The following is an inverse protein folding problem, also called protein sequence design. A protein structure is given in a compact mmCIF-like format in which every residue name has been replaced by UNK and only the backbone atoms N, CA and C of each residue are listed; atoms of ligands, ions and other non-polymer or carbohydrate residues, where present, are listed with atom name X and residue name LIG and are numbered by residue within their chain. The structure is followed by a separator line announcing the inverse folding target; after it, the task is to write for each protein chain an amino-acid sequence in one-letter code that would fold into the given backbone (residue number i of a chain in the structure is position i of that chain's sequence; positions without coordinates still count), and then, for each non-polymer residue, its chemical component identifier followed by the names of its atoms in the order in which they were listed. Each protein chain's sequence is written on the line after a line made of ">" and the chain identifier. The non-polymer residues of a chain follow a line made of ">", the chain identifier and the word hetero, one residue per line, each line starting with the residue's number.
data_IF_552010197316
#
_entry.id   IF_552010197316
#
_cell.length_a   1.000
_cell.length_b   1.000
_cell.length_c   1.000
_cell.angle_alpha   90.00
_cell.angle_beta   90.00
_cell.angle_gamma   90.00
#
_symmetry.space_group_name_H-M   'P 1'
#
loop_
_entity.id
_entity.type
_entity.pdbx_description
1 polymer ?
#
# COMPACT_ATOMS: atom_id res chain seq x y z
N UNK A 1 1.94 1.87 21.14
CA UNK A 1 1.29 2.41 19.88
C UNK A 1 -0.27 1.77 20.13
N UNK A 2 -0.60 3.29 19.33
CA UNK A 2 -2.26 3.38 18.90
C UNK A 2 -2.55 2.71 18.02
N UNK A 3 -4.00 2.62 17.88
CA UNK A 3 -4.67 1.75 17.07
C UNK A 3 -5.39 3.54 15.82
N UNK A 4 -5.39 2.73 14.46
CA UNK A 4 -5.98 3.53 13.89
C UNK A 4 -7.13 2.76 13.32
N UNK A 5 -7.79 3.11 14.10
CA UNK A 5 -9.36 2.74 14.62
C UNK A 5 -10.10 3.54 13.33
N UNK A 6 -11.01 2.22 12.85
CA UNK A 6 -12.00 2.41 11.48
C UNK A 6 -11.24 1.94 10.45
N UNK A 7 -10.03 1.53 10.25
CA UNK A 7 -8.94 1.04 9.20
C UNK A 7 -8.23 0.09 9.81
N UNK A 8 -8.77 -1.50 10.04
CA UNK A 8 -8.52 -2.13 10.24
C UNK A 8 -8.65 -3.51 9.12
N UNK A 9 -9.37 -3.46 8.40
CA UNK A 9 -9.92 -4.28 7.48
C UNK A 9 -10.17 -3.83 5.68
N UNK A 10 -9.39 -3.51 5.37
CA UNK A 10 -9.12 -2.90 4.06
C UNK A 10 -8.57 -3.74 2.56
N UNK A 11 -9.08 -2.83 1.63
CA UNK A 11 -9.14 -3.59 0.43
C UNK A 11 -8.26 -2.50 -0.70
N UNK A 12 -7.63 -2.75 -1.46
CA UNK A 12 -7.31 -1.65 -2.04
C UNK A 12 -8.22 -1.34 -3.80
N UNK A 13 -8.31 -0.20 -4.17
CA UNK A 13 -9.10 -0.46 -5.63
C UNK A 13 -7.97 0.39 -6.57
N UNK A 14 -7.00 -0.24 -6.44
CA UNK A 14 -5.78 -0.55 -7.89
C UNK A 14 -6.02 -0.93 -9.13
N UNK A 15 -5.94 -0.12 -9.89
CA UNK A 15 -5.83 -0.51 -11.42
C UNK A 15 -7.12 0.90 -12.27
N UNK A 16 -8.07 1.37 -11.19
CA UNK A 16 -9.12 2.26 -11.34
C UNK A 16 -8.09 3.98 -11.99
N UNK A 17 -8.08 4.42 -11.02
CA UNK A 17 -7.26 5.29 -11.23
C UNK A 17 -6.29 6.06 -11.00
N UNK A 18 -5.43 5.07 -11.08
CA UNK A 18 -3.54 4.51 -11.00
C UNK A 18 -3.32 3.52 -11.38
N UNK A 19 -2.24 2.99 -11.67
CA UNK A 19 -1.74 1.76 -12.36
C UNK A 19 -2.64 1.50 -13.71
N UNK A 20 -3.58 2.21 -13.92
CA UNK A 20 -4.56 1.64 -15.21
C UNK A 20 -3.91 1.35 -16.68
N UNK A 21 -4.38 0.01 -17.01
CA UNK A 21 -4.10 -0.26 -18.44
C UNK A 21 -5.03 0.31 -19.47
N UNK A 22 -5.92 1.16 -19.54
CA UNK A 22 -6.86 1.81 -20.42
C UNK A 22 -6.64 2.94 -19.87
N UNK A 23 -6.21 4.58 -20.00
CA UNK A 23 -6.42 6.42 -19.92
C UNK A 23 -7.25 6.64 -20.34
N UNK A 24 -8.72 5.87 -20.30
CA UNK A 24 -10.01 5.94 -20.90
C UNK A 24 -10.77 6.78 -20.01
N UNK A 25 -12.06 7.52 -20.30
CA UNK A 25 -13.35 7.64 -19.39
C UNK A 25 -14.22 6.44 -19.31
N UNK A 26 -14.23 5.34 -20.28
CA UNK A 26 -15.02 4.04 -20.39
C UNK A 26 -14.68 3.00 -18.98
N UNK A 27 -12.77 3.32 -19.21
CA UNK A 27 -12.18 3.01 -17.81
C UNK A 27 -12.93 3.36 -16.56
N UNK A 28 -12.73 4.91 -16.39
CA UNK A 28 -12.92 5.41 -15.06
C UNK A 28 -14.25 4.91 -14.99
N UNK A 29 -14.71 4.95 -15.40
CA UNK A 29 -16.44 5.30 -15.17
C UNK A 29 -16.87 3.59 -15.36
N UNK A 30 -16.39 2.59 -15.51
CA UNK A 30 -17.18 1.32 -15.15
C UNK A 30 -16.49 0.77 -14.48
N UNK A 31 -14.69 0.52 -14.82
CA UNK A 31 -14.06 -0.33 -13.43
C UNK A 31 -14.17 -1.04 -12.40
N UNK A 32 -14.38 0.67 -11.45
CA UNK A 32 -14.89 0.52 -10.21
C UNK A 32 -16.73 1.07 -9.94
N UNK A 33 -17.17 1.00 -9.29
CA UNK A 33 -18.33 1.54 -9.46
C UNK A 33 -18.92 1.26 -7.60
N UNK A 34 -20.17 2.11 -7.60
CA UNK A 34 -21.02 2.10 -6.34
C UNK A 34 -21.44 0.54 -5.62
N UNK A 35 -21.34 -0.23 -6.86
CA UNK A 35 -21.98 -1.29 -6.58
C UNK A 35 -20.52 -2.59 -5.51
N UNK A 36 -19.35 -2.08 -6.36
CA UNK A 36 -18.15 -2.47 -6.16
C UNK A 36 -17.84 -2.27 -4.71
N UNK A 37 -18.44 -0.53 -4.25
CA UNK A 37 -18.41 -0.59 -2.80
C UNK A 37 -19.36 -1.00 -1.58
N UNK A 38 -20.42 -1.37 -2.40
CA UNK A 38 -21.24 -2.08 -1.69
C UNK A 38 -21.21 -3.32 -1.01
N UNK A 39 -20.60 -4.11 -2.18
CA UNK A 39 -20.10 -5.79 -2.39
C UNK A 39 -18.97 -5.20 -1.16
N UNK A 40 -18.13 -4.64 -1.08
CA UNK A 40 -17.07 -4.71 0.02
C UNK A 40 -17.65 -4.41 1.10
N UNK A 41 -18.31 -3.30 1.56
CA UNK A 41 -19.13 -3.33 2.48
C UNK A 41 -19.69 -4.23 3.25
N UNK A 42 -20.75 -5.46 2.45
CA UNK A 42 -20.90 -6.74 2.65
C UNK A 42 -19.85 -7.44 2.93
N UNK A 43 -18.92 -7.66 2.60
CA UNK A 43 -18.16 -8.19 3.06
C UNK A 43 -17.04 -7.80 4.70
N UNK A 44 -17.64 -6.62 4.83
CA UNK A 44 -17.62 -6.25 6.14
C UNK A 44 -16.25 -6.07 5.82
N UNK A 45 -15.63 -5.65 5.57
CA UNK A 45 -14.40 -4.25 5.36
C UNK A 45 -14.38 -2.93 5.93
N UNK A 46 -13.62 -2.57 6.36
CA UNK A 46 -14.39 -1.26 7.08
C UNK A 46 -13.39 0.46 6.36
N UNK A 47 -12.49 -0.38 5.44
CA UNK A 47 -12.33 1.00 4.65
C UNK A 47 -11.87 0.52 3.03
N UNK A 48 -11.38 1.30 2.80
CA UNK A 48 -10.39 0.90 0.96
C UNK A 48 -9.42 1.68 0.84
N UNK A 49 -8.11 1.50 0.53
CA UNK A 49 -6.68 2.43 -0.11
C UNK A 49 -8.02 2.73 -1.68
N UNK A 50 -7.58 4.40 -2.18
CA UNK A 50 -7.84 4.88 -3.04
C UNK A 50 -6.18 5.14 -3.62
N UNK A 51 -5.83 4.50 -4.42
CA UNK A 51 -4.93 4.72 -5.74
C UNK A 51 -4.91 5.63 -6.06
N UNK A 52 -4.33 6.69 -6.33
CA UNK A 52 -4.30 7.84 -7.38
C UNK A 52 -3.25 8.39 -8.41
N UNK A 53 -2.91 8.51 -9.23
CA UNK A 53 -1.99 9.15 -10.29
C UNK A 53 -2.42 10.46 -10.27
N UNK A 54 -0.73 11.05 -10.03
CA UNK A 54 -1.27 13.15 -10.02
C UNK A 54 -1.94 13.65 -11.75
N UNK A 55 -1.27 12.83 -12.35
CA UNK A 55 -1.85 13.36 -13.79
C UNK A 55 -3.14 12.40 -14.47
N UNK A 56 -4.03 12.33 -13.79
CA UNK A 56 -5.21 12.46 -13.43
C UNK A 56 -5.98 13.11 -13.00
N UNK A 57 -5.64 13.45 -12.26
CA UNK A 57 -6.18 14.91 -11.35
C UNK A 57 -5.93 16.72 -11.71
N UNK A 58 -4.45 16.71 -12.62
CA UNK A 58 -3.63 17.17 -12.29
C UNK A 58 -3.11 17.79 -14.24
N UNK A 59 -3.14 18.74 -14.72
CA UNK A 59 -2.32 18.55 -15.78
C UNK A 59 -1.03 18.55 -15.88
N UNK A 60 0.28 18.82 -16.48
CA UNK A 60 1.16 19.42 -16.59
C UNK A 60 1.67 20.55 -16.15
N UNK A 61 1.15 21.57 -16.13
CA UNK A 61 0.62 22.98 -15.91
C UNK A 61 0.40 22.95 -14.70
N UNK A 62 -0.37 22.21 -13.74
CA UNK A 62 -0.85 21.91 -12.96
C UNK A 62 -1.91 22.31 -12.42
N UNK A 63 -3.23 22.77 -13.59
CA UNK A 63 -4.64 22.81 -13.56
C UNK A 63 -4.98 21.63 -12.80
N UNK A 64 -6.12 21.69 -12.18
CA UNK A 64 -7.22 20.23 -11.71
C UNK A 64 -7.78 20.02 -13.32
N UNK A 65 -7.71 18.74 -13.23
CA UNK A 65 -8.74 17.92 -13.86
C UNK A 65 -9.90 17.72 -13.20
N UNK A 66 -11.08 18.39 -13.35
CA UNK A 66 -12.31 18.60 -12.74
C UNK A 66 -13.00 16.58 -12.84
N UNK A 67 -12.91 16.15 -14.20
CA UNK A 67 -13.32 14.49 -14.27
C UNK A 67 -12.83 13.79 -13.81
N UNK A 68 -11.39 13.88 -13.58
CA UNK A 68 -10.53 12.90 -12.58
C UNK A 68 -10.87 13.11 -10.88
N UNK A 69 -10.94 14.38 -10.79
CA UNK A 69 -11.72 14.64 -9.14
C UNK A 69 -12.69 14.29 -9.17
N UNK A 70 -13.39 14.44 -10.12
CA UNK A 70 -14.90 13.25 -10.22
C UNK A 70 -14.96 12.09 -9.57
N UNK A 71 -13.80 11.33 -10.06
CA UNK A 71 -13.90 9.82 -9.56
C UNK A 71 -13.59 9.83 -8.40
N UNK A 72 -12.88 10.95 -7.55
CA UNK A 72 -12.46 10.65 -5.97
C UNK A 72 -14.02 11.17 -4.85
N UNK A 73 -14.42 12.29 -5.60
CA UNK A 73 -15.80 12.74 -5.24
C UNK A 73 -16.90 11.29 -5.04
N UNK A 74 -16.91 10.41 -6.20
CA UNK A 74 -17.56 9.75 -6.36
C UNK A 74 -17.30 8.62 -5.06
N UNK A 75 -16.11 7.66 -5.24
CA UNK A 75 -15.39 7.44 -3.91
C UNK A 75 -15.59 7.78 -2.71
N UNK A 76 -15.61 8.75 -2.47
CA UNK A 76 -16.04 9.58 -1.06
C UNK A 76 -17.62 9.49 -0.54
N UNK A 77 -18.15 9.49 -2.04
CA UNK A 77 -19.64 9.98 -1.67
C UNK A 77 -20.32 8.03 -1.26
N UNK A 78 -19.59 7.25 -2.45
CA UNK A 78 -20.19 6.00 -2.61
C UNK A 78 -19.46 5.32 -1.06
N UNK A 79 -18.26 5.38 -0.44
CA UNK A 79 -17.96 5.23 1.04
C UNK A 79 -18.68 5.47 2.16
N UNK A 80 -18.67 6.85 2.07
CA UNK A 80 -20.09 7.40 3.36
C UNK A 80 -21.53 6.81 2.93
N UNK A 81 -22.18 6.47 1.74
CA UNK A 81 -23.20 5.99 1.69
C UNK A 81 -23.13 4.16 1.93
N UNK A 82 -22.49 3.72 2.20
CA UNK A 82 -22.04 2.22 2.59
C UNK A 82 -21.37 1.91 4.10
N UNK A 83 -21.20 3.12 4.87
CA UNK A 83 -20.00 3.16 5.61
C UNK A 83 -19.16 2.44 5.98
N UNK A 84 -17.95 2.96 5.05
CA UNK A 84 -16.60 2.89 4.59
C UNK A 84 -15.66 4.02 4.88
N UNK A 85 -14.81 3.58 5.26
CA UNK A 85 -13.81 4.82 5.75
C UNK A 85 -12.70 4.91 4.59
N UNK A 86 -12.43 5.89 3.91
CA UNK A 86 -11.14 6.14 2.95
C UNK A 86 -9.72 6.57 3.00
N UNK A 87 -8.48 5.62 2.30
CA UNK A 87 -7.57 6.21 2.52
C UNK A 87 -7.68 7.06 0.95
N UNK A 88 -7.07 8.25 0.57
CA UNK A 88 -6.59 8.77 -0.42
C UNK A 88 -5.25 8.29 -0.58
N UNK A 89 -4.73 7.69 -1.86
CA UNK A 89 -3.02 7.60 -1.80
C UNK A 89 -2.52 8.20 -3.03
N UNK A 90 -1.42 9.19 -2.53
CA UNK A 90 -1.32 9.67 -3.66
C UNK A 90 0.18 8.63 -4.06
N UNK A 91 -0.28 8.25 -5.67
CA UNK A 91 0.31 6.51 -5.86
C UNK A 91 1.60 7.01 -6.71
N UNK A 92 1.25 8.33 -7.99
CA UNK A 92 2.43 8.85 -8.36
C UNK A 92 2.14 10.36 -8.49
N UNK A 93 3.24 10.66 -8.76
CA UNK A 93 3.54 12.10 -8.30
C UNK A 93 4.55 12.99 -9.91
N UNK A 94 4.47 14.10 -9.88
CA UNK A 94 5.08 14.29 -11.05
C UNK A 94 6.84 14.45 -10.68
N UNK A 95 7.36 13.78 -11.85
CA UNK A 95 8.70 13.29 -11.47
C UNK A 95 9.29 12.17 -10.85
N UNK A 96 8.17 11.30 -10.31
CA UNK A 96 8.35 9.98 -10.14
C UNK A 96 6.72 9.06 -9.49
N UNK A 97 7.03 7.84 -9.48
CA UNK A 97 6.63 6.70 -9.78
C UNK A 97 7.44 5.40 -9.19
N UNK A 98 6.54 4.27 -8.69
CA UNK A 98 7.55 3.10 -8.05
C UNK A 98 8.25 2.85 -9.26
N UNK A 99 6.84 2.65 -10.71
CA UNK A 99 8.40 1.83 -11.60
C UNK A 99 9.20 2.95 -12.10
N UNK A 100 10.43 2.33 -11.56
CA UNK A 100 11.37 3.13 -12.38
C UNK A 100 11.80 3.37 -13.77
N UNK A 101 11.09 2.06 -14.48
CA UNK A 101 10.82 2.00 -16.06
C UNK A 101 10.29 2.47 -16.52
N UNK A 102 9.63 3.02 -16.44
CA UNK A 102 8.81 3.82 -16.80
C UNK A 102 9.14 5.62 -16.49
N UNK A 103 9.65 5.73 -16.26
CA UNK A 103 10.50 7.28 -15.94
C UNK A 103 12.01 7.51 -16.35
N UNK A 104 12.68 8.56 -17.19
CA UNK A 104 13.89 8.76 -17.65
C UNK A 104 15.01 8.71 -16.24
N UNK A 105 14.77 9.22 -15.14
CA UNK A 105 15.70 9.42 -13.89
C UNK A 105 14.59 9.57 -12.82
N UNK A 106 14.54 8.32 -11.83
CA UNK A 106 13.27 7.67 -11.34
C UNK A 106 13.57 8.60 -9.77
N UNK A 107 14.86 9.09 -9.99
CA UNK A 107 15.10 10.00 -8.90
C UNK A 107 15.04 11.13 -8.99
N UNK A 108 14.81 11.92 -9.98
CA UNK A 108 14.49 13.59 -9.87
C UNK A 108 13.94 13.98 -8.90
N UNK A 109 12.47 13.70 -8.80
CA UNK A 109 11.96 14.13 -7.52
C UNK A 109 12.45 14.48 -6.36
N UNK A 110 13.22 13.97 -6.05
CA UNK A 110 13.77 14.32 -5.04
C UNK A 110 14.93 15.27 -4.68
N UNK A 111 15.57 15.52 -5.99
CA UNK A 111 16.50 16.51 -5.87
C UNK A 111 16.01 17.67 -6.74
N UNK A 112 15.01 17.61 -7.33
CA UNK A 112 14.20 19.13 -8.23
C UNK A 112 13.36 19.78 -6.89
N UNK A 113 13.80 20.89 -6.75
CA UNK A 113 12.83 21.84 -5.88
C UNK A 113 11.04 21.75 -6.56
N UNK A 114 11.30 22.34 -8.13
CA UNK A 114 9.96 22.12 -8.59
C UNK A 114 9.27 21.56 -8.53
N UNK A 115 9.49 20.48 -8.83
CA UNK A 115 8.59 18.66 -8.35
C UNK A 115 8.19 18.76 -7.37
N UNK A 116 8.98 19.11 -5.81
CA UNK A 116 8.65 18.98 -4.63
C UNK A 116 7.68 20.04 -4.48
N UNK A 117 7.71 21.19 -4.95
CA UNK A 117 6.58 22.39 -4.85
C UNK A 117 5.58 22.01 -5.58
N UNK A 118 5.40 21.27 -6.72
CA UNK A 118 4.06 20.99 -7.39
C UNK A 118 3.74 19.52 -6.59
N UNK A 119 4.51 18.64 -5.79
CA UNK A 119 3.79 18.06 -4.67
C UNK A 119 3.40 18.36 -3.76
N UNK A 120 3.78 19.49 -2.89
CA UNK A 120 2.95 20.52 -2.15
C UNK A 120 1.72 20.83 -2.36
N UNK A 121 1.90 21.43 -3.62
CA UNK A 121 0.75 21.78 -4.23
C UNK A 121 -0.27 21.13 -4.58
N UNK A 122 -0.25 19.12 -4.89
CA UNK A 122 -1.48 18.51 -4.61
C UNK A 122 -1.61 18.71 -3.65
N UNK A 123 -1.09 18.77 -2.83
CA UNK A 123 -1.02 17.68 -1.79
C UNK A 123 -2.19 19.32 -0.54
N UNK A 124 -2.34 20.41 -0.97
CA UNK A 124 -2.89 21.54 -0.42
C UNK A 124 -4.17 21.41 -1.17
N UNK A 125 -4.43 21.47 -2.84
CA UNK A 125 -5.36 21.05 -3.24
C UNK A 125 -6.36 19.79 -2.56
N UNK A 126 -5.40 18.85 -2.39
CA UNK A 126 -6.05 17.35 -2.17
C UNK A 126 -6.78 17.79 -0.26
N UNK A 127 -6.07 18.21 0.29
CA UNK A 127 -6.40 18.72 1.93
C UNK A 127 -7.62 19.62 2.11
N UNK A 128 -7.35 20.60 0.84
CA UNK A 128 -8.48 21.23 0.68
C UNK A 128 -10.09 20.98 0.75
N UNK A 129 -9.84 20.50 -0.40
CA UNK A 129 -11.35 19.39 -0.67
C UNK A 129 -11.79 18.03 0.15
N UNK A 130 -10.87 17.22 0.64
CA UNK A 130 -10.91 16.19 1.71
C UNK A 130 -10.79 16.46 2.84
N UNK A 131 -10.03 17.37 3.58
CA UNK A 131 -10.11 17.47 4.56
C UNK A 131 -11.07 17.65 5.65
N UNK A 132 -12.15 18.21 4.99
CA UNK A 132 -13.30 18.46 5.58
C UNK A 132 -14.07 17.21 5.92
N UNK A 133 -13.70 16.03 5.49
CA UNK A 133 -14.30 14.81 6.00
C UNK A 133 -13.31 13.82 6.30
N UNK A 134 -12.62 14.45 7.22
CA UNK A 134 -11.91 13.81 8.19
C UNK A 134 -12.12 12.68 9.19
N UNK A 135 -13.57 12.62 9.71
CA UNK A 135 -14.25 11.41 10.24
C UNK A 135 -14.24 10.00 9.53
N UNK A 136 -14.21 10.47 8.54
CA UNK A 136 -13.66 8.62 7.56
C UNK A 136 -12.67 8.79 6.37
N UNK A 137 -11.94 10.00 6.03
CA UNK A 137 -11.49 10.37 4.89
C UNK A 137 -9.63 10.39 5.52
N UNK A 138 -8.88 9.69 5.55
CA UNK A 138 -7.51 9.55 5.79
C UNK A 138 -6.62 9.92 3.77
N UNK A 139 -5.47 10.88 4.50
CA UNK A 139 -4.22 11.12 3.40
C UNK A 139 -3.12 10.46 3.30
N UNK A 140 -2.86 9.39 2.57
CA UNK A 140 -1.27 8.97 2.31
C UNK A 140 -0.46 9.42 1.42
N UNK A 141 0.42 9.79 1.97
CA UNK A 141 1.18 11.07 1.18
C UNK A 141 1.96 10.98 -0.37
N UNK A 142 2.41 9.59 -0.35
CA UNK A 142 3.27 8.97 -1.43
C UNK A 142 3.07 7.47 -0.85
N UNK A 143 2.90 6.72 -2.56
CA UNK A 143 3.12 5.36 -2.67
C UNK A 143 4.78 5.35 -2.30
N UNK A 144 5.21 3.61 -2.64
CA UNK A 144 6.25 3.38 -2.08
C UNK A 144 7.83 4.24 -3.24
N UNK A 145 8.24 4.40 -2.07
CA UNK A 145 9.73 5.26 -2.21
C UNK A 145 10.83 4.04 -2.49
N UNK A 146 11.22 3.60 -3.97
CA UNK A 146 12.03 2.73 -4.38
C UNK A 146 13.60 2.60 -3.68
N UNK A 147 14.11 3.64 -3.97
CA UNK A 147 15.40 3.82 -3.72
C UNK A 147 16.01 4.16 -1.98
N UNK A 148 16.40 3.10 -1.51
CA UNK A 148 16.91 3.40 0.34
C UNK A 148 17.59 4.25 0.37
N UNK A 149 18.32 4.55 -0.20
CA UNK A 149 19.26 5.85 0.35
C UNK A 149 18.71 7.64 0.04
N UNK A 150 17.08 7.11 -0.25
CA UNK A 150 16.82 8.48 -0.06
C UNK A 150 15.83 8.79 1.20
N UNK A 151 16.22 7.95 2.06
CA UNK A 151 15.46 8.41 3.42
C UNK A 151 15.11 9.57 4.09
N UNK A 152 16.27 10.26 3.98
CA UNK A 152 16.64 11.41 4.34
C UNK A 152 15.58 12.48 3.87
N UNK A 153 15.85 12.71 2.31
CA UNK A 153 15.73 13.50 1.51
C UNK A 153 13.86 13.57 1.36
N UNK A 154 13.42 12.37 1.51
CA UNK A 154 12.12 12.12 1.84
C UNK A 154 11.07 12.23 3.56
N UNK A 155 12.35 12.30 3.87
CA UNK A 155 11.59 12.78 5.60
C UNK A 155 11.28 14.50 5.41
N UNK A 156 12.08 15.11 4.98
CA UNK A 156 12.32 16.62 4.51
C UNK A 156 11.15 16.60 3.70
N UNK A 157 10.58 16.04 2.68
CA UNK A 157 9.71 16.91 1.60
C UNK A 157 8.51 16.16 2.25
N UNK A 158 8.39 14.79 2.86
CA UNK A 158 7.24 14.71 3.43
C UNK A 158 6.67 15.21 4.82
N UNK A 159 7.85 15.84 5.57
CA UNK A 159 7.79 16.64 6.41
C UNK A 159 7.10 18.04 6.22
N UNK A 160 7.62 18.30 4.95
CA UNK A 160 6.88 20.07 4.60
C UNK A 160 5.42 19.93 4.26
N UNK A 161 4.92 18.53 3.46
CA UNK A 161 3.93 18.13 2.71
C UNK A 161 2.80 18.00 4.03
N UNK A 162 3.55 17.71 5.50
CA UNK A 162 2.89 17.15 6.43
C UNK A 162 2.10 18.42 7.13
N UNK A 163 3.08 19.45 6.95
CA UNK A 163 2.90 20.57 7.42
C UNK A 163 1.85 21.85 7.13
N UNK A 164 1.77 21.54 5.57
CA UNK A 164 1.40 22.39 4.39
C UNK A 164 -0.50 21.94 4.70
N UNK A 165 -0.33 20.34 4.70
CA UNK A 165 -1.46 19.52 4.67
C UNK A 165 -2.62 20.14 6.21
N UNK A 166 -1.37 20.14 7.08
CA UNK A 166 -2.10 20.39 8.69
C UNK A 166 -2.59 22.17 8.88
N UNK A 167 -2.17 22.94 7.92
CA UNK A 167 -2.99 24.14 8.18
C UNK A 167 -4.32 24.49 7.43
N UNK A 168 -4.75 23.61 6.24
CA UNK A 168 -5.68 23.56 5.85
C UNK A 168 -6.83 22.32 6.01
N UNK A 169 -6.37 20.98 6.75
CA UNK A 169 -7.17 19.51 6.87
C UNK A 169 -6.68 19.17 8.88
N UNK A 170 -6.16 20.02 9.36
CA UNK A 170 -6.11 19.58 10.91
C UNK A 170 -6.00 18.50 11.73
N UNK A 171 -7.38 18.04 11.86
CA UNK A 171 -7.83 16.68 11.69
C UNK A 171 -7.47 15.58 11.47
N UNK A 172 -7.61 15.32 9.79
CA UNK A 172 -7.04 14.41 9.15
C UNK A 172 -6.48 13.39 9.45
N UNK A 173 -6.66 12.20 9.39
CA UNK A 173 -5.28 11.34 9.30
C UNK A 173 -3.99 11.18 8.35
N UNK A 174 -3.10 11.83 8.68
CA UNK A 174 -1.78 11.22 7.29
C UNK A 174 -0.67 10.31 7.84
N UNK A 175 -1.03 9.49 6.43
CA UNK A 175 0.21 8.14 6.36
C UNK A 175 1.09 8.81 5.67
N UNK A 176 1.99 8.43 6.27
CA UNK A 176 3.26 8.29 5.87
C UNK A 176 4.67 7.12 5.57
N UNK A 177 4.78 6.65 4.75
CA UNK A 177 5.67 5.54 4.24
C UNK A 177 7.25 5.69 4.25
N UNK A 178 7.94 4.92 4.17
CA UNK A 178 9.30 4.60 4.13
C UNK A 178 9.70 4.35 2.92
N UNK A 179 10.91 4.37 2.94
CA UNK A 179 11.93 3.82 1.42
C UNK A 179 12.11 2.50 1.42
N UNK A 180 12.51 2.01 0.09
CA UNK A 180 12.92 0.20 -0.01
C UNK A 180 11.45 0.30 -0.63
N UNK A 181 10.77 0.46 -1.70
CA UNK A 181 9.37 -0.15 -1.27
C UNK A 181 8.20 0.26 -0.17
N UNK A 182 8.65 1.04 0.33
CA UNK A 182 7.84 0.90 1.74
C UNK A 182 7.94 -0.22 2.66
N UNK A 183 8.81 -0.76 2.35
CA UNK A 183 9.20 -2.01 3.43
C UNK A 183 8.77 -1.73 4.84
N UNK A 184 8.67 -2.99 5.49
CA UNK A 184 8.61 -3.07 6.67
C UNK A 184 10.12 -2.49 7.72
N UNK A 185 11.22 -2.69 6.90
CA UNK A 185 12.73 -2.69 7.33
C UNK A 185 12.99 -0.94 7.50
N UNK A 186 12.13 -0.19 6.85
CA UNK A 186 12.41 1.66 6.50
C UNK A 186 11.14 2.40 7.37
N UNK A 187 10.66 1.50 8.06
CA UNK A 187 9.28 2.39 8.85
C UNK A 187 10.67 3.12 10.38
N UNK A 188 11.59 1.98 10.94
CA UNK A 188 12.42 3.07 11.46
C UNK A 188 13.22 4.01 11.52
N UNK A 189 13.38 4.26 9.81
CA UNK A 189 13.76 5.73 8.79
C UNK A 189 12.82 6.63 8.98
N UNK A 190 11.89 6.47 9.59
CA UNK A 190 10.73 7.80 8.98
C UNK A 190 11.11 8.89 10.25
N UNK A 191 11.34 9.60 9.74
CA UNK A 191 11.36 10.88 10.82
C UNK A 191 10.09 12.52 9.99
N UNK A 192 9.29 12.38 10.51
CA UNK A 192 8.48 13.41 9.99
C UNK A 192 8.00 13.68 11.29
N UNK A 193 7.20 14.43 11.93
CA UNK A 193 6.33 15.26 12.65
C UNK A 193 5.28 14.05 12.85
N UNK A 194 4.99 14.03 14.46
CA UNK A 194 4.07 13.03 14.35
C UNK A 194 3.22 13.74 15.24
N UNK A 195 1.72 13.46 15.18
CA UNK A 195 0.56 14.09 15.96
C UNK A 195 -0.05 12.73 16.19
N UNK A 196 -1.18 13.40 16.96
CA UNK A 196 -2.33 12.51 17.19
C UNK A 196 -3.19 11.76 16.26
N UNK A 197 -2.64 12.38 15.07
CA UNK A 197 -3.71 11.92 13.55
C UNK A 197 -2.65 11.58 12.34
N UNK A 198 -0.72 10.93 12.99
CA UNK A 198 0.02 10.03 12.23
C UNK A 198 -0.11 9.02 12.43
N UNK A 199 -0.03 8.25 11.03
CA UNK A 199 0.13 7.00 10.87
C UNK A 199 1.03 6.86 10.22
N UNK A 200 1.98 6.00 10.60
CA UNK A 200 2.77 5.04 9.84
C UNK A 200 2.66 4.01 9.30
N UNK A 201 2.98 3.92 7.75
CA UNK A 201 2.70 2.44 6.86
C UNK A 201 4.14 1.84 6.33
N UNK A 202 3.40 1.03 5.64
CA UNK A 202 4.13 -0.40 5.42
C UNK A 202 3.49 -0.92 4.38
N UNK A 203 4.13 -1.81 3.34
CA UNK A 203 4.09 -2.74 2.15
C UNK A 203 4.58 -3.94 2.75
N UNK A 204 4.11 -5.46 2.68
CA UNK A 204 4.65 -6.51 3.03
C UNK A 204 3.71 -7.35 2.14
N UNK A 205 5.08 -8.16 1.40
CA UNK A 205 4.81 -9.23 0.16
C UNK A 205 6.08 -10.28 0.87
N UNK A 206 6.57 -10.19 2.16
CA UNK A 206 7.62 -11.29 2.11
C UNK A 206 6.87 -12.83 2.41
N UNK A 207 7.28 -13.59 2.26
CA UNK A 207 8.51 -13.68 0.75
C UNK A 207 8.30 -12.96 -0.03
N UNK A 208 8.94 -12.82 -0.83
CA UNK A 208 8.46 -12.30 -2.70
C UNK A 208 8.92 -13.01 -3.69
N UNK A 209 9.43 -14.29 -3.15
CA UNK A 209 9.27 -15.33 -4.01
C UNK A 209 8.39 -16.12 -4.43
N UNK A 210 7.55 -16.58 -3.09
CA UNK A 210 6.06 -16.64 -3.21
C UNK A 210 4.83 -15.81 -3.88
N UNK A 211 5.00 -14.49 -3.07
CA UNK A 211 3.51 -13.74 -3.65
C UNK A 211 4.29 -13.12 -4.73
N UNK A 212 4.82 -13.15 -5.38
CA UNK A 212 5.35 -12.83 -6.64
C UNK A 212 5.73 -13.52 -7.73
N UNK A 213 5.91 -15.14 -7.21
CA UNK A 213 6.17 -15.99 -8.08
C UNK A 213 5.62 -16.13 -9.41
N UNK A 214 6.33 -16.42 -10.68
CA UNK A 214 5.96 -16.46 -12.13
C UNK A 214 5.55 -14.86 -12.81
N UNK A 215 6.16 -14.22 -11.86
CA UNK A 215 5.21 -12.17 -11.97
C UNK A 215 6.66 -12.15 -13.33
N UNK A 216 5.94 -11.36 -14.43
CA UNK A 216 7.00 -11.22 -15.27
C UNK A 216 7.89 -10.28 -15.23
N UNK A 217 7.47 -8.97 -14.00
CA UNK A 217 7.89 -7.90 -14.00
C UNK A 217 9.11 -7.93 -12.76
N UNK A 218 9.69 -9.39 -12.29
CA UNK A 218 10.63 -9.46 -11.29
C UNK A 218 11.76 -10.30 -11.94
N UNK A 219 12.74 -9.45 -11.89
CA UNK A 219 13.61 -9.34 -12.45
C UNK A 219 13.75 -11.07 -12.20
N UNK A 220 14.51 -12.33 -13.27
CA UNK A 220 15.04 -13.47 -13.30
C UNK A 220 13.77 -13.95 -12.52
N UNK A 221 12.74 -13.83 -12.61
CA UNK A 221 11.68 -14.14 -11.86
C UNK A 221 10.98 -15.60 -13.52
N UNK A 222 10.86 -16.90 -13.49
CA UNK A 222 10.57 -17.58 -14.88
C UNK A 222 9.40 -17.92 -14.46
N UNK A 223 8.66 -17.98 -15.74
CA UNK A 223 6.72 -18.28 -16.04
C UNK A 223 6.92 -19.95 -14.94
N UNK A 224 8.50 -20.85 -14.97
CA UNK A 224 7.95 -22.04 -14.35
C UNK A 224 8.34 -21.87 -12.75
N UNK A 225 8.73 -20.75 -12.35
CA UNK A 225 9.23 -20.67 -10.95
C UNK A 225 7.91 -20.74 -9.92
N UNK A 226 8.06 -22.48 -9.27
CA UNK A 226 7.76 -22.24 -7.99
C UNK A 226 8.25 -22.37 -6.80
N UNK A 227 7.41 -22.10 -5.77
CA UNK A 227 7.31 -21.99 -4.62
C UNK A 227 6.23 -22.36 -3.42
N UNK A 228 6.16 -23.20 -2.75
CA UNK A 228 4.63 -23.74 -2.17
C UNK A 228 5.11 -22.55 -0.59
N UNK A 229 4.04 -22.57 -0.31
CA UNK A 229 3.76 -21.95 1.27
C UNK A 229 2.78 -23.08 2.07
N UNK A 230 3.48 -22.99 3.57
CA UNK A 230 4.44 -22.27 3.75
C UNK A 230 5.91 -22.84 3.45
N UNK A 231 6.15 -23.95 2.41
CA UNK A 231 7.05 -24.56 1.98
C UNK A 231 7.82 -25.47 3.48
N UNK A 232 8.64 -26.15 3.02
CA UNK A 232 9.33 -27.40 4.19
C UNK A 232 10.09 -26.87 4.98
N UNK A 233 10.72 -25.64 4.85
CA UNK A 233 11.76 -25.29 5.85
C UNK A 233 11.96 -23.41 5.57
N UNK A 234 12.14 -22.61 6.19
CA UNK A 234 13.14 -21.19 6.06
C UNK A 234 14.14 -21.70 5.13
N UNK A 235 14.86 -22.43 5.27
CA UNK A 235 16.12 -22.51 4.32
C UNK A 235 15.58 -22.88 2.94
N UNK A 236 14.79 -23.56 2.58
CA UNK A 236 14.14 -23.51 1.62
C UNK A 236 13.45 -22.32 0.56
N UNK A 237 13.17 -21.44 1.55
CA UNK A 237 12.86 -19.92 1.14
C UNK A 237 13.53 -19.28 0.85
N UNK A 238 14.72 -19.34 1.69
CA UNK A 238 16.35 -18.98 1.31
C UNK A 238 16.56 -19.11 0.18
N UNK A 239 16.67 -20.62 0.03
CA UNK A 239 17.60 -21.11 -1.54
C UNK A 239 16.49 -20.71 -2.71
N UNK A 240 15.20 -20.22 -2.29
CA UNK A 240 14.71 -20.03 -3.67
C UNK A 240 14.82 -18.18 -3.99
N UNK A 241 14.96 -17.85 -2.50
CA UNK A 241 15.07 -16.45 -2.53
C UNK A 241 16.31 -15.74 -3.23
N UNK A 242 17.21 -16.40 -2.80
CA UNK A 242 18.90 -16.04 -3.64
C UNK A 242 18.63 -16.29 -4.74
N UNK A 243 17.96 -16.80 -5.60
CA UNK A 243 17.55 -16.73 -7.35
C UNK A 243 17.20 -15.42 -7.59
N UNK A 244 16.51 -15.08 -7.10
CA UNK A 244 15.66 -13.96 -7.00
C UNK A 244 16.75 -12.05 -6.72
N UNK A 245 16.87 -11.29 -7.87
CA UNK A 245 17.77 -10.04 -6.91
C UNK A 245 16.95 -9.52 -6.07
N UNK A 246 15.49 -9.28 -6.59
CA UNK A 246 15.03 -8.33 -4.94
C UNK A 246 14.26 -8.77 -4.03
N UNK A 247 14.16 -10.16 -4.05
CA UNK A 247 14.27 -11.42 -2.91
C UNK A 247 15.33 -11.10 -1.45
N UNK A 248 16.80 -10.74 -2.01
CA UNK A 248 17.89 -11.07 -1.17
C UNK A 248 17.77 -9.46 -0.27
N UNK A 249 17.03 -8.72 -0.39
CA UNK A 249 16.70 -7.77 0.42
C UNK A 249 15.99 -8.14 1.66
N UNK A 250 15.57 -8.75 1.89
CA UNK A 250 14.19 -9.27 2.52
C UNK A 250 14.62 -9.87 3.98
N UNK A 251 14.02 -9.99 4.81
CA UNK A 251 14.25 -10.18 6.13
C UNK A 251 14.83 -11.69 6.70
N UNK A 252 13.86 -12.43 5.25
CA UNK A 252 14.04 -13.93 5.41
C UNK A 252 15.93 -13.96 5.54
N UNK A 253 16.76 -13.24 5.16
CA UNK A 253 18.19 -13.78 5.19
C UNK A 253 18.59 -13.27 7.05
N UNK A 254 17.61 -12.70 7.41
CA UNK A 254 18.50 -12.32 8.97
C UNK A 254 18.34 -13.83 9.72
N UNK A 255 19.74 -14.01 10.29
CA UNK A 255 20.14 -15.03 11.51
C UNK A 255 18.69 -15.11 12.55
N UNK A 256 18.46 -14.03 12.71
CA UNK A 256 16.73 -14.07 13.87
C UNK A 256 16.17 -14.82 13.63
N UNK A 257 15.86 -15.08 11.84
CA UNK A 257 15.10 -16.14 11.68
C UNK A 257 14.99 -17.48 11.58
N UNK A 258 16.28 -18.16 11.77
CA UNK A 258 16.91 -19.42 11.60
C UNK A 258 16.28 -20.47 12.13
N UNK A 259 15.80 -19.92 13.38
CA UNK A 259 14.44 -20.82 14.29
C UNK A 259 13.06 -21.21 14.03
N UNK A 260 12.64 -20.25 13.00
CA UNK A 260 10.94 -20.14 12.89
C UNK A 260 10.78 -20.66 11.88
N UNK A 261 9.37 -20.69 11.87
CA UNK A 261 8.78 -21.55 10.23
C UNK A 261 7.99 -20.50 10.04
N UNK A 262 8.04 -20.86 8.52
CA UNK A 262 7.13 -19.88 7.70
C UNK A 262 5.67 -19.97 7.71
N UNK A 263 5.20 -19.09 9.03
CA UNK A 263 4.03 -19.21 9.50
C UNK A 263 4.05 -17.66 10.45
N UNK A 264 2.84 -17.44 10.82
CA UNK A 264 2.15 -16.13 11.78
C UNK A 264 3.29 -15.38 12.61
N UNK A 265 4.52 -16.33 13.02
CA UNK A 265 5.50 -16.40 13.68
C UNK A 265 6.67 -15.79 13.35
N UNK A 266 6.90 -15.82 11.72
CA UNK A 266 8.34 -15.11 10.66
C UNK A 266 7.13 -13.53 10.56
N UNK A 267 5.79 -13.46 10.05
CA UNK A 267 5.35 -12.24 10.26
C UNK A 267 5.39 -11.23 11.63
N UNK A 268 5.87 -11.99 13.01
CA UNK A 268 5.72 -11.16 13.94
C UNK A 268 7.30 -10.82 14.61
N UNK A 269 8.27 -11.66 14.13
CA UNK A 269 9.47 -11.12 13.99
C UNK A 269 9.92 -10.48 13.29
N UNK A 270 9.49 -10.25 11.92
CA UNK A 270 9.38 -9.36 10.68
C UNK A 270 9.02 -7.99 10.96
N UNK A 271 7.69 -8.19 12.10
CA UNK A 271 7.54 -6.64 12.38
C UNK A 271 8.10 -6.36 13.78
N UNK A 272 8.17 -6.48 14.21
CA UNK A 272 9.14 -6.22 15.48
C UNK A 272 9.72 -5.01 15.45
N UNK A 273 10.54 -4.80 14.49
CA UNK A 273 11.34 -3.43 14.33
C UNK A 273 10.05 -2.14 14.26
N UNK A 274 9.29 -2.16 13.19
CA UNK A 274 8.19 -1.43 12.80
C UNK A 274 7.34 -1.09 14.47
N UNK A 275 7.48 -1.84 14.68
CA UNK A 275 6.33 -2.07 16.10
C UNK A 275 6.96 -1.19 17.18
N UNK A 276 8.52 -1.73 17.23
CA UNK A 276 8.99 -0.91 18.25
C UNK A 276 8.84 0.69 17.81
N UNK A 277 9.94 1.08 16.93
CA UNK A 277 9.30 2.67 16.32
C UNK A 277 8.02 2.64 16.02
N UNK A 278 6.91 2.28 16.21
CA UNK A 278 5.80 2.67 16.13
C UNK A 278 5.10 3.02 18.06
N UNK A 279 5.32 2.15 18.67
CA UNK A 279 5.55 2.69 19.94
C UNK A 279 6.07 3.47 21.15
N UNK A 280 7.19 3.85 20.29
CA UNK A 280 8.28 4.49 20.77
C UNK A 280 7.65 5.58 20.59
N UNK A 281 7.58 6.19 18.98
CA UNK A 281 6.60 7.68 18.73
C UNK A 281 5.21 7.66 19.09
N UNK A 282 4.49 6.77 19.39
CA UNK A 282 3.10 6.48 20.19
C UNK A 282 2.03 6.84 18.78
N UNK A 283 2.64 6.07 17.40
CA UNK A 283 1.56 6.29 16.65
C UNK A 283 1.30 4.98 16.00
N UNK A 284 -0.24 5.10 15.41
CA UNK A 284 -0.90 3.81 14.43
C UNK A 284 0.54 3.14 13.27
N UNK A 285 0.22 1.52 13.31
CA UNK A 285 0.94 1.02 12.47
C UNK A 285 -0.34 0.74 11.29
N UNK A 286 0.09 0.85 9.67
CA UNK A 286 -0.61 -0.06 8.63
C UNK A 286 0.10 0.12 8.25
N UNK A 287 -0.47 -1.42 7.45
CA UNK A 287 0.24 -2.68 6.45
C UNK A 287 -0.81 -1.74 5.26
N UNK A 288 -0.38 -1.28 4.64
CA UNK A 288 -1.19 -0.68 2.90
C UNK A 288 -1.24 -1.50 1.74
N UNK A 289 -0.26 -2.41 1.61
CA UNK A 289 -0.30 -3.47 0.62
C UNK A 289 0.16 -4.84 1.16
N UNK A 290 -0.50 -5.65 1.19
CA UNK A 290 -0.13 -6.86 1.19
C UNK A 290 -0.85 -7.99 -0.06
N UNK A 291 -0.63 -9.42 -0.46
CA UNK A 291 -0.95 -10.08 -1.35
C UNK A 291 0.14 -10.97 -2.00
N UNK A 292 -0.78 -11.80 -3.01
CA UNK A 292 -0.08 -13.32 -3.09
C UNK A 292 -0.93 -12.67 -5.06
N UNK A 293 0.10 -13.08 -5.63
CA UNK A 293 -0.57 -12.82 -7.07
C UNK A 293 -1.03 -14.03 -7.67
N UNK A 294 -1.81 -13.76 -8.59
CA UNK A 294 -2.95 -15.01 -9.12
C UNK A 294 -2.59 -16.34 -9.57
N UNK A 295 -1.03 -16.24 -9.81
CA UNK A 295 -0.47 -17.50 -10.56
C UNK A 295 0.82 -18.22 -9.37
N UNK A 296 0.20 -17.89 -7.95
CA UNK A 296 0.59 -18.34 -7.10
C UNK A 296 -0.63 -19.73 -6.87
N UNK A 297 -0.76 -20.98 -6.30
CA UNK A 297 -1.78 -21.91 -5.67
C UNK A 297 -2.65 -20.93 -4.72
N UNK A 298 -4.20 -20.92 -5.20
CA UNK A 298 -4.97 -20.25 -4.57
C UNK A 298 -4.91 -20.72 -2.64
N UNK A 299 -4.41 -22.01 -2.27
CA UNK A 299 -4.73 -22.69 -1.46
C UNK A 299 -3.58 -22.21 -0.53
N UNK A 300 -1.79 -22.22 -0.74
CA UNK A 300 -1.08 -21.63 -0.81
C UNK A 300 -1.37 -19.94 -0.40
N UNK A 301 -2.26 -19.43 -0.96
CA UNK A 301 -2.10 -18.02 -1.03
C UNK A 301 -2.99 -17.39 0.29
N UNK A 302 -4.41 -18.37 0.34
CA UNK A 302 -5.06 -18.54 1.90
C UNK A 302 -4.14 -19.00 2.73
N UNK A 303 -2.92 -19.87 3.12
CA UNK A 303 -2.47 -19.88 4.20
C UNK A 303 -1.47 -18.68 4.36
N UNK A 304 -1.09 -18.21 3.38
CA UNK A 304 -0.15 -17.08 3.70
C UNK A 304 -0.97 -15.70 4.08
N UNK A 305 -1.81 -15.66 3.79
CA UNK A 305 -3.13 -14.61 4.10
C UNK A 305 -3.85 -14.56 5.42
N UNK A 306 -3.92 -16.11 5.81
CA UNK A 306 -4.29 -16.17 7.26
C UNK A 306 -2.82 -15.54 8.40
N UNK A 307 -2.16 -16.23 7.88
CA UNK A 307 -0.71 -16.18 8.79
C UNK A 307 -0.58 -14.74 8.67
N UNK A 308 -0.27 -14.10 7.89
CA UNK A 308 0.00 -12.50 7.92
C UNK A 308 -0.95 -11.62 8.82
N UNK A 309 -2.67 -12.07 8.74
CA UNK A 309 -3.85 -11.65 9.38
C UNK A 309 -3.52 -11.78 10.81
N UNK A 310 -3.59 -13.07 11.10
CA UNK A 310 -2.74 -13.57 12.73
C UNK A 310 -1.73 -12.10 13.48
N UNK A 311 -0.44 -12.41 12.41
CA UNK A 311 0.13 -11.00 12.94
C UNK A 311 -0.32 -9.46 12.88
N UNK A 312 -0.79 -9.33 11.75
CA UNK A 312 -1.00 -7.78 11.62
C UNK A 312 -2.49 -7.91 12.88
N UNK A 313 -3.37 -8.54 13.16
CA UNK A 313 -4.55 -8.62 14.43
C UNK A 313 -3.79 -8.47 15.80
N UNK A 314 -2.99 -9.77 15.97
CA UNK A 314 -2.10 -9.63 16.94
C UNK A 314 -1.48 -8.37 17.84
N UNK A 315 -1.25 -7.57 17.09
CA UNK A 315 -0.76 -6.35 17.12
C UNK A 315 -1.63 -4.92 16.80
N UNK A 316 -3.02 -5.56 16.60
CA UNK A 316 -3.73 -4.18 15.96
C UNK A 316 -3.14 -3.01 14.83
N UNK A 317 -2.45 -3.83 14.02
CA UNK A 317 -2.40 -3.34 12.76
C UNK A 317 -2.93 -3.30 12.13
N UNK A 318 -3.62 -2.39 11.17
CA UNK A 318 -4.99 -1.93 9.88
C UNK A 318 -3.91 -2.43 9.19
N UNK A 319 -4.97 -2.86 7.88
CA UNK A 319 -4.16 -3.36 6.77
C UNK A 319 -5.38 -3.07 5.68
N UNK A 320 -4.84 -3.27 4.27
CA UNK A 320 -5.64 -3.37 3.07
C UNK A 320 -4.76 -4.12 2.07
N UNK A 321 -5.61 -5.49 1.71
CA UNK A 321 -5.60 -6.47 0.61
C UNK A 321 -5.24 -5.81 -0.45
N UNK A 322 -3.89 -5.81 -1.30
CA UNK A 322 -3.96 -5.79 -2.77
C UNK A 322 -4.13 -6.90 -3.48
N UNK A 323 -5.38 -6.99 -3.87
CA UNK A 323 -5.82 -5.78 -4.75
C UNK A 323 -7.49 -6.80 -4.64
N UNK A 324 -8.21 -5.53 -4.98
CA UNK A 324 -10.38 -6.07 -5.28
C UNK A 324 -10.10 -6.30 -6.37
N UNK A 325 -9.85 -5.50 -7.55
CA UNK A 325 -10.26 -6.30 -8.99
C UNK A 325 -8.84 -6.07 -10.15
N UNK A 326 -8.48 -7.14 -10.51
CA UNK A 326 -7.16 -7.35 -11.65
C UNK A 326 -6.26 -6.82 -10.87
N UNK A 327 -5.14 -6.52 -11.73
CA UNK A 327 -3.97 -6.34 -11.03
C UNK A 327 -2.87 -7.50 -10.49
N UNK A 328 -2.88 -8.64 -11.27
CA UNK A 328 -2.45 -9.98 -10.41
C UNK A 328 -2.97 -10.49 -9.74
N UNK A 329 -3.70 -9.58 -8.55
CA UNK A 329 -4.21 -9.97 -7.49
C UNK A 329 -4.95 -10.08 -6.90
N UNK A 330 -6.46 -9.77 -7.91
CA UNK A 330 -8.10 -9.27 -7.85
C UNK A 330 -8.32 -10.48 -7.23
N UNK A 331 -8.82 -9.82 -5.97
CA UNK A 331 -9.73 -10.92 -4.78
C UNK A 331 -10.94 -11.05 -5.85
N UNK A 332 -11.42 -10.27 -6.48
CA UNK A 332 -12.63 -10.93 -7.39
C UNK A 332 -11.91 -11.76 -8.81
N UNK A 333 -11.06 -11.80 -8.91
CA UNK A 333 -10.59 -12.97 -9.91
C UNK A 333 -11.36 -14.31 -9.30
N UNK A 334 -11.52 -14.88 -10.78
CA UNK A 334 -11.95 -16.47 -10.56
C UNK A 334 -10.88 -17.38 -10.09
N UNK A 335 -9.26 -17.01 -9.96
CA UNK A 335 -8.15 -17.58 -9.17
C UNK A 335 -8.82 -18.14 -7.52
N UNK A 336 -9.25 -16.94 -6.95
CA UNK A 336 -10.26 -17.10 -5.05
C UNK A 336 -10.30 -17.85 -5.53
N UNK A 337 -11.99 -17.96 -6.44
CA UNK A 337 -13.29 -18.31 -6.25
C UNK A 337 -13.44 -19.65 -4.74
N UNK A 338 -12.14 -20.70 -5.18
CA UNK A 338 -12.50 -21.48 -4.02
C UNK A 338 -12.28 -20.87 -2.60
N UNK A 339 -11.67 -20.24 -2.52
CA UNK A 339 -10.84 -19.68 -1.09
C UNK A 339 -10.98 -18.44 -0.95
N UNK A 340 -12.15 -17.82 -1.98
CA UNK A 340 -12.19 -16.22 -1.51
C UNK A 340 -13.72 -15.45 -0.28
N UNK A 341 -14.42 -16.63 0.31
CA UNK A 341 -15.27 -16.53 1.51
C UNK A 341 -14.03 -16.75 2.72
N UNK A 342 -13.33 -17.66 2.59
CA UNK A 342 -12.17 -17.79 3.49
C UNK A 342 -11.67 -16.51 3.86
N UNK A 343 -10.78 -16.16 2.66
CA UNK A 343 -9.95 -14.91 2.55
C UNK A 343 -10.92 -14.30 3.55
N UNK A 344 -12.31 -12.96 2.67
CA UNK A 344 -13.12 -12.24 3.38
C UNK A 344 -13.16 -12.90 5.35
N UNK A 345 -13.28 -14.24 5.24
CA UNK A 345 -14.00 -14.48 6.75
C UNK A 345 -12.75 -14.29 7.29
N UNK A 346 -11.57 -14.21 7.30
CA UNK A 346 -10.37 -14.04 8.41
C UNK A 346 -10.26 -13.05 8.19
N UNK A 347 -10.30 -11.82 7.62
CA UNK A 347 -10.02 -10.05 7.38
C UNK A 347 -11.00 -9.18 8.26
#
# INVERSE_FOLDING_TARGET
>A
MRTFEGFQKGVNLGGWISQCVEYTENHFNTFITEKDIEQIAAWKFDHVRLPVDYDIIFTDDGQEIKEGFSHIDNCVSWCKAHNLNLIIDLHKTKGYMFDRQAVKDPDLFFHDQRLQDAFISIWQSLAARYGRFSDFVALELLNEIVNPNLQDQWNKIASRAFNEIRKTAPKSWIIVGGVDYNSVSAVPGIDVPADEKTVFTFHCYEPLVFTHQKAPWVEKMSADFEVSYPGPSIDYIREKSSQIPQARHGAIFDSAMDSLQMDSSFFEMLFTPAINTAKNKNVPLYCGEYGVVNLAPAEDSLRWIQDIHKALEKYKIGRALWNYKEKDFGLVSSHYDKVRDFIIATN
#
